data_IF_943850858047
#
_entry.id   IF_943850858047
#
_cell.length_a   1.000
_cell.length_b   1.000
_cell.length_c   1.000
_cell.angle_alpha   90.00
_cell.angle_beta   90.00
_cell.angle_gamma   90.00
#
_symmetry.space_group_name_H-M   'P 1'
#
loop_
_entity.id
_entity.type
_entity.pdbx_description
1 polymer ?
#
# COMPACT_ATOMS: atom_id res chain seq x y z
N UNK A 1 -49.55 -30.99 -34.01
CA UNK A 1 -49.31 -31.43 -32.72
C UNK A 1 -47.76 -31.07 -32.58
N UNK A 2 -46.82 -31.41 -33.54
CA UNK A 2 -45.56 -31.78 -33.51
C UNK A 2 -45.04 -30.02 -33.39
N UNK A 3 -45.65 -28.99 -34.02
CA UNK A 3 -45.28 -27.44 -34.23
C UNK A 3 -45.13 -27.03 -32.27
N UNK A 4 -46.23 -27.45 -32.05
CA UNK A 4 -46.22 -27.01 -30.49
C UNK A 4 -44.70 -27.41 -29.84
N UNK A 5 -45.14 -28.65 -29.98
CA UNK A 5 -43.49 -29.63 -28.87
C UNK A 5 -42.20 -29.08 -29.42
N UNK A 6 -41.64 -28.87 -30.60
CA UNK A 6 -40.91 -28.01 -31.03
C UNK A 6 -40.58 -26.53 -30.24
N UNK A 7 -41.86 -25.71 -30.43
CA UNK A 7 -41.83 -24.41 -29.88
C UNK A 7 -41.64 -24.27 -27.69
N UNK A 8 -41.93 -25.23 -27.37
CA UNK A 8 -41.34 -25.70 -26.02
C UNK A 8 -40.75 -26.01 -25.44
N UNK A 9 -39.71 -27.06 -26.57
CA UNK A 9 -38.50 -27.25 -26.14
C UNK A 9 -37.43 -26.46 -26.55
N UNK A 10 -37.69 -25.13 -27.64
CA UNK A 10 -36.91 -24.31 -28.02
C UNK A 10 -37.20 -22.89 -26.94
N UNK A 11 -38.40 -23.17 -26.32
CA UNK A 11 -38.44 -22.20 -25.36
C UNK A 11 -37.72 -22.58 -23.82
N UNK A 12 -38.01 -23.75 -23.65
CA UNK A 12 -36.56 -24.12 -22.60
C UNK A 12 -35.35 -24.13 -22.68
N UNK A 13 -34.89 -24.66 -24.25
CA UNK A 13 -33.65 -24.52 -24.52
C UNK A 13 -33.12 -22.90 -24.39
N UNK A 14 -33.93 -21.50 -24.86
CA UNK A 14 -33.37 -20.82 -24.21
C UNK A 14 -34.00 -20.00 -22.86
N UNK A 15 -34.73 -20.63 -22.26
CA UNK A 15 -34.24 -20.32 -20.83
C UNK A 15 -33.51 -20.75 -20.02
N UNK A 16 -32.60 -21.98 -20.46
CA UNK A 16 -31.45 -22.44 -19.91
C UNK A 16 -29.92 -21.78 -20.52
N UNK A 17 -30.35 -21.19 -21.84
CA UNK A 17 -29.11 -20.42 -22.51
C UNK A 17 -28.92 -19.50 -21.70
N UNK A 18 -30.27 -18.65 -21.00
CA UNK A 18 -30.20 -17.32 -20.15
C UNK A 18 -29.62 -17.60 -18.96
N UNK A 19 -30.07 -18.67 -18.28
CA UNK A 19 -29.64 -19.28 -17.09
C UNK A 19 -28.10 -19.56 -16.57
N UNK A 20 -27.96 -20.09 -17.63
CA UNK A 20 -25.76 -19.67 -18.19
C UNK A 20 -25.70 -18.32 -17.88
N UNK A 21 -25.76 -17.47 -18.98
CA UNK A 21 -25.77 -16.38 -19.07
C UNK A 21 -25.37 -15.52 -17.92
N UNK A 22 -26.79 -15.50 -17.19
CA UNK A 22 -26.94 -14.85 -15.78
C UNK A 22 -25.80 -15.41 -14.77
N UNK A 23 -26.17 -17.03 -14.80
CA UNK A 23 -24.78 -17.57 -13.85
C UNK A 23 -23.24 -16.72 -13.70
N UNK A 24 -22.92 -16.96 -15.12
CA UNK A 24 -21.74 -16.67 -15.34
C UNK A 24 -21.49 -15.15 -14.83
N UNK A 25 -22.29 -14.02 -15.13
CA UNK A 25 -22.35 -12.53 -15.07
C UNK A 25 -22.03 -12.67 -13.47
N UNK A 26 -23.13 -12.98 -13.05
CA UNK A 26 -22.76 -13.07 -11.38
C UNK A 26 -21.48 -13.36 -10.84
N UNK A 27 -21.15 -14.96 -11.34
CA UNK A 27 -20.14 -15.09 -10.63
C UNK A 27 -18.61 -14.23 -11.48
N UNK A 28 -18.44 -13.69 -12.36
CA UNK A 28 -18.12 -12.53 -13.40
C UNK A 28 -18.10 -11.18 -12.29
N UNK A 29 -18.93 -10.95 -11.56
CA UNK A 29 -18.95 -9.50 -10.57
C UNK A 29 -18.86 -10.10 -9.34
N UNK A 30 -18.64 -11.07 -9.08
CA UNK A 30 -18.39 -10.80 -7.77
C UNK A 30 -16.86 -11.37 -7.86
N UNK A 31 -15.96 -11.85 -8.83
CA UNK A 31 -14.77 -12.18 -8.44
C UNK A 31 -13.80 -10.75 -9.08
N UNK A 32 -14.39 -10.01 -10.23
CA UNK A 32 -14.29 -8.08 -10.20
C UNK A 32 -14.13 -7.55 -8.85
N UNK A 33 -15.05 -7.99 -7.88
CA UNK A 33 -15.37 -7.33 -6.28
C UNK A 33 -14.11 -7.39 -5.47
N UNK A 34 -13.84 -8.99 -5.63
CA UNK A 34 -12.76 -9.55 -4.91
C UNK A 34 -11.86 -9.33 -5.03
N UNK A 35 -11.38 -9.09 -6.71
CA UNK A 35 -9.86 -8.89 -7.27
C UNK A 35 -9.59 -6.77 -7.05
N UNK A 36 -10.67 -6.29 -7.51
CA UNK A 36 -10.63 -4.98 -6.86
C UNK A 36 -10.38 -4.38 -5.00
N UNK A 37 -10.77 -5.05 -4.67
CA UNK A 37 -10.51 -5.22 -3.38
C UNK A 37 -8.99 -6.01 -3.00
N UNK A 38 -8.80 -6.88 -3.73
CA UNK A 38 -7.27 -6.89 -3.21
C UNK A 38 -6.25 -5.74 -3.47
N UNK A 39 -6.36 -5.51 -5.03
CA UNK A 39 -5.32 -4.48 -5.77
C UNK A 39 -6.18 -3.06 -4.77
N UNK A 40 -7.12 -2.81 -4.10
CA UNK A 40 -7.03 -1.92 -3.35
C UNK A 40 -6.21 -1.72 -1.92
N UNK A 41 -6.11 -3.05 -1.54
CA UNK A 41 -5.59 -3.57 0.09
C UNK A 41 -3.83 -3.32 -0.68
N UNK A 42 -3.25 -4.16 -2.03
CA UNK A 42 -1.90 -3.86 -2.45
C UNK A 42 -1.60 -2.45 -2.18
N UNK A 43 -1.99 -1.77 -2.87
CA UNK A 43 -2.47 -0.11 -3.47
C UNK A 43 -1.95 1.02 -2.33
N UNK A 44 -2.85 0.27 -0.98
CA UNK A 44 -2.86 0.46 0.16
C UNK A 44 -1.12 0.33 1.35
N UNK A 45 -1.19 -1.01 0.96
CA UNK A 45 0.06 -1.36 1.39
C UNK A 45 1.31 -0.53 1.30
N UNK A 46 1.43 -0.77 -0.17
CA UNK A 46 2.66 0.32 -1.20
C UNK A 46 2.50 1.68 -0.46
N UNK A 47 1.76 2.99 -0.38
CA UNK A 47 1.14 3.97 -0.01
C UNK A 47 1.96 3.28 1.39
N UNK A 48 1.60 2.94 2.34
CA UNK A 48 1.99 3.06 3.55
C UNK A 48 3.54 2.73 3.59
N UNK A 49 4.45 1.46 2.48
CA UNK A 49 5.85 1.01 2.83
C UNK A 49 6.36 2.88 2.23
N UNK A 50 5.97 3.19 1.21
CA UNK A 50 6.26 4.60 0.74
C UNK A 50 6.31 5.59 1.63
N UNK A 51 5.51 5.75 2.77
CA UNK A 51 5.46 6.67 3.23
C UNK A 51 6.47 6.29 4.63
N UNK A 52 6.80 5.27 5.68
CA UNK A 52 7.68 4.48 6.14
C UNK A 52 8.90 4.66 5.74
N UNK A 53 9.26 4.58 4.21
CA UNK A 53 10.58 5.16 4.11
C UNK A 53 11.12 6.54 3.76
N UNK A 54 10.02 7.35 3.37
CA UNK A 54 9.74 8.56 3.73
C UNK A 54 10.02 9.04 4.83
N UNK A 55 9.77 8.57 5.81
CA UNK A 55 10.14 8.72 7.30
C UNK A 55 11.23 8.30 7.99
N UNK A 56 11.75 7.79 7.38
CA UNK A 56 12.90 6.56 7.35
C UNK A 56 14.13 7.82 6.93
N UNK A 57 13.91 8.05 5.78
CA UNK A 57 15.11 9.22 5.03
C UNK A 57 15.19 10.32 5.98
N UNK A 58 13.74 10.91 6.00
CA UNK A 58 13.59 12.03 6.72
C UNK A 58 14.37 11.84 8.19
N UNK A 59 14.52 11.13 9.37
CA UNK A 59 14.74 10.90 10.41
C UNK A 59 16.46 10.27 9.81
N UNK A 60 16.61 9.86 9.47
CA UNK A 60 18.26 9.77 8.81
C UNK A 60 18.77 11.11 8.71
N UNK A 61 18.25 11.83 7.86
CA UNK A 61 18.57 13.10 7.54
C UNK A 61 18.91 13.53 8.63
N UNK A 62 17.71 13.95 9.52
CA UNK A 62 17.68 14.84 10.86
C UNK A 62 18.96 14.42 11.66
N UNK A 63 19.14 12.63 11.72
CA UNK A 63 20.29 12.43 12.55
C UNK A 63 21.64 12.80 12.03
N UNK A 64 21.98 12.78 10.94
CA UNK A 64 22.94 13.45 10.43
C UNK A 64 23.26 14.61 10.93
N UNK A 65 22.04 15.57 10.40
CA UNK A 65 22.49 16.80 10.62
C UNK A 65 22.36 16.96 11.91
N UNK A 66 21.75 16.54 13.34
CA UNK A 66 22.10 16.72 14.85
C UNK A 66 23.24 16.39 15.27
N UNK A 67 23.93 15.06 14.22
CA UNK A 67 25.43 14.71 14.96
C UNK A 67 26.46 15.85 14.30
N UNK A 68 26.17 16.51 13.03
CA UNK A 68 27.02 17.63 12.35
C UNK A 68 27.08 18.62 13.29
N UNK A 69 25.65 18.91 13.88
CA UNK A 69 25.54 20.04 14.94
C UNK A 69 26.12 19.56 15.87
N UNK A 70 26.43 18.63 16.17
CA UNK A 70 26.56 18.37 18.13
C UNK A 70 28.54 18.26 17.83
N UNK A 71 29.31 18.30 16.75
CA UNK A 71 30.24 18.24 16.09
C UNK A 71 30.68 19.67 15.74
N UNK A 72 30.31 20.48 15.26
CA UNK A 72 30.59 21.80 14.94
C UNK A 72 30.50 22.80 16.82
N UNK A 73 29.52 22.52 17.42
CA UNK A 73 29.14 23.09 18.61
C UNK A 73 30.75 22.39 19.60
N UNK A 74 31.37 21.20 19.59
CA UNK A 74 32.72 21.00 20.16
C UNK A 74 33.51 21.44 19.71
N UNK A 75 33.36 21.40 18.31
CA UNK A 75 34.82 21.60 17.67
C UNK A 75 35.36 23.47 17.82
N UNK A 76 34.00 23.93 17.53
CA UNK A 76 34.07 25.67 17.25
C UNK A 76 33.97 26.45 18.65
N UNK A 77 32.83 25.42 19.37
CA UNK A 77 32.57 26.29 20.52
C UNK A 77 32.83 25.97 21.94
N UNK A 78 33.58 24.68 22.00
CA UNK A 78 34.02 24.10 22.98
C UNK A 78 32.90 24.19 23.69
N UNK A 79 31.69 23.86 23.24
CA UNK A 79 30.30 23.08 24.21
C UNK A 79 30.51 21.66 24.53
N UNK A 80 30.07 21.60 25.56
CA UNK A 80 29.87 19.91 26.12
C UNK A 80 28.59 19.57 26.54
N UNK A 81 28.36 17.99 26.22
CA UNK A 81 27.19 17.57 27.11
C UNK A 81 27.08 17.82 28.63
N UNK A 82 25.77 18.15 29.03
CA UNK A 82 25.68 17.75 30.24
C UNK A 82 26.30 16.91 31.14
N UNK A 83 27.58 16.67 31.65
CA UNK A 83 28.00 15.76 32.58
C UNK A 83 29.42 15.64 32.02
N UNK A 84 30.43 16.34 30.45
CA UNK A 84 31.09 16.30 30.55
C UNK A 84 32.38 17.26 30.51
N UNK A 85 33.55 17.08 30.91
CA UNK A 85 34.52 17.80 31.96
C UNK A 85 35.89 18.34 30.51
N UNK A 86 35.31 19.56 29.97
CA UNK A 86 36.28 20.34 29.04
C UNK A 86 37.84 20.17 29.52
N UNK A 87 38.68 19.93 28.91
CA UNK A 87 40.22 20.45 29.21
C UNK A 87 40.69 21.71 27.88
N UNK A 88 40.76 22.75 28.54
CA UNK A 88 41.39 23.69 27.96
C UNK A 88 43.11 23.59 28.05
N UNK A 89 44.11 23.04 27.34
CA UNK A 89 45.35 23.04 27.49
C UNK A 89 45.70 24.50 27.14
N UNK A 90 46.60 25.16 27.99
CA UNK A 90 46.95 26.39 28.23
C UNK A 90 47.95 26.66 27.99
N UNK A 91 49.33 26.90 27.04
CA UNK A 91 50.23 27.09 26.64
C UNK A 91 50.95 28.79 27.45
#
# INVERSE_FOLDING_TARGET
MARKRIFFVFNLFFFVMIGVIFYQTFETYLIKKEVNREIKNTEKEVQEYAEKKKKLESNIKNFSEEEKIERVARDRLNLKKEGEITYKIIE
#
